data_IF_952420569628
#
_entry.id   IF_952420569628
#
_cell.length_a   1.000
_cell.length_b   1.000
_cell.length_c   1.000
_cell.angle_alpha   90.00
_cell.angle_beta   90.00
_cell.angle_gamma   90.00
#
_symmetry.space_group_name_H-M   'P 1'
#
loop_
_entity.id
_entity.type
_entity.pdbx_description
1 polymer ?
#
# COMPACT_ATOMS: atom_id res chain seq x y z
N UNK A 1 17.48 54.40 16.15
CA UNK A 1 18.26 53.46 16.15
C UNK A 1 18.38 52.21 15.56
N UNK A 2 18.96 51.78 14.58
CA UNK A 2 19.31 50.67 14.58
C UNK A 2 18.29 49.48 14.05
N UNK A 3 18.31 49.18 12.43
CA UNK A 3 18.35 48.00 12.18
C UNK A 3 18.31 46.56 12.12
N UNK A 4 18.36 45.84 11.57
CA UNK A 4 18.05 44.99 10.12
C UNK A 4 17.15 44.18 10.10
N UNK A 5 16.55 43.83 8.92
CA UNK A 5 16.91 42.81 7.73
C UNK A 5 17.22 41.89 8.41
N UNK A 6 16.81 40.69 7.13
CA UNK A 6 16.37 39.41 7.08
C UNK A 6 15.38 38.48 6.46
N UNK A 7 15.18 38.98 5.20
CA UNK A 7 14.67 37.90 4.88
C UNK A 7 15.08 36.43 4.35
N UNK A 8 14.16 35.30 5.00
CA UNK A 8 14.22 34.03 4.88
C UNK A 8 13.10 33.87 3.93
N UNK A 9 13.20 33.46 2.46
CA UNK A 9 12.67 32.86 1.43
C UNK A 9 12.64 31.43 2.06
N UNK A 10 11.81 30.71 2.95
CA UNK A 10 11.75 29.45 2.77
C UNK A 10 10.70 28.66 1.71
N UNK A 11 11.22 28.06 1.06
CA UNK A 11 10.40 26.90 -0.09
C UNK A 11 9.98 26.06 0.78
N UNK A 12 8.27 26.24 0.45
CA UNK A 12 7.67 25.01 1.12
C UNK A 12 7.44 23.59 0.58
N UNK A 13 8.09 23.44 -0.46
CA UNK A 13 8.16 21.93 -1.03
C UNK A 13 9.05 20.83 -0.95
N UNK A 14 9.30 20.89 0.60
CA UNK A 14 10.02 19.86 1.69
C UNK A 14 9.10 18.49 2.19
N UNK A 15 8.73 17.18 1.37
CA UNK A 15 7.45 16.89 2.51
C UNK A 15 8.51 16.14 3.43
N UNK A 16 8.14 15.65 4.42
CA UNK A 16 9.08 14.73 5.35
C UNK A 16 9.73 13.80 4.96
N UNK A 17 10.71 13.51 5.00
CA UNK A 17 11.54 12.76 5.52
C UNK A 17 11.38 11.47 6.01
N UNK A 18 10.72 10.37 5.92
CA UNK A 18 10.86 9.45 6.74
C UNK A 18 11.73 9.17 7.81
N UNK A 19 11.89 9.03 8.90
CA UNK A 19 12.79 8.85 9.64
C UNK A 19 13.80 7.59 9.08
N UNK A 20 15.30 7.58 9.31
CA UNK A 20 15.75 6.41 8.93
C UNK A 20 15.89 5.70 10.04
N UNK A 21 15.73 4.16 10.32
CA UNK A 21 16.22 3.41 11.71
C UNK A 21 17.41 3.37 11.46
N UNK A 22 17.98 3.20 12.58
CA UNK A 22 19.17 2.98 13.22
C UNK A 22 19.90 1.84 12.33
N UNK A 23 20.86 1.78 11.98
CA UNK A 23 21.66 0.87 11.45
C UNK A 23 21.59 -0.27 12.53
N UNK A 24 21.86 -1.25 12.20
CA UNK A 24 22.01 -2.62 13.01
C UNK A 24 23.94 -2.87 12.72
N UNK A 25 24.48 -3.42 13.65
CA UNK A 25 25.50 -3.57 14.15
C UNK A 25 25.52 -5.19 13.12
N UNK A 26 26.62 -5.30 12.34
CA UNK A 26 26.83 -6.14 11.73
C UNK A 26 27.40 -7.62 12.24
N UNK A 27 26.14 -8.57 12.27
CA UNK A 27 26.38 -10.08 12.87
C UNK A 27 27.94 -10.54 12.08
N UNK A 28 28.82 -11.24 12.86
CA UNK A 28 30.14 -12.24 12.42
C UNK A 28 29.60 -12.65 11.27
N UNK A 29 30.51 -13.25 10.51
CA UNK A 29 30.74 -13.99 9.38
C UNK A 29 31.13 -15.30 10.15
N UNK A 30 30.32 -16.12 10.18
CA UNK A 30 30.60 -17.60 10.25
C UNK A 30 30.43 -18.29 8.64
N UNK A 31 31.11 -18.11 7.57
CA UNK A 31 31.14 -19.49 6.60
C UNK A 31 30.90 -20.33 6.82
N UNK A 32 29.91 -21.55 6.51
CA UNK A 32 30.38 -23.00 6.02
C UNK A 32 29.53 -22.61 5.26
N UNK A 33 30.23 -22.90 3.87
CA UNK A 33 29.61 -23.62 2.99
C UNK A 33 28.44 -24.68 2.70
N UNK A 34 27.71 -24.75 1.46
CA UNK A 34 26.57 -25.70 0.99
C UNK A 34 25.35 -25.51 2.00
N UNK A 35 24.13 -24.89 1.37
CA UNK A 35 22.83 -25.49 2.19
C UNK A 35 22.22 -23.99 2.29
N UNK A 36 21.81 -23.56 0.65
CA UNK A 36 20.66 -22.14 0.59
C UNK A 36 19.77 -22.67 1.60
N UNK A 37 19.11 -21.98 2.41
CA UNK A 37 17.89 -21.81 3.60
C UNK A 37 17.17 -22.29 2.43
N UNK A 38 16.08 -22.70 2.01
CA UNK A 38 14.94 -22.79 1.27
C UNK A 38 14.34 -21.43 1.50
N UNK A 39 13.73 -20.57 0.68
CA UNK A 39 13.09 -18.74 1.21
C UNK A 39 12.12 -19.21 1.69
N UNK A 40 11.58 -19.18 2.90
CA UNK A 40 10.03 -18.87 3.55
C UNK A 40 8.97 -18.75 1.87
N UNK A 41 8.34 -19.63 2.01
CA UNK A 41 6.52 -19.28 1.32
C UNK A 41 5.97 -17.76 2.06
N UNK A 42 5.41 -17.05 1.26
CA UNK A 42 4.26 -15.99 1.38
C UNK A 42 2.85 -16.84 1.65
N UNK A 43 2.56 -17.05 2.56
CA UNK A 43 1.41 -17.36 3.23
C UNK A 43 0.15 -16.27 2.86
N UNK A 44 -0.88 -16.19 2.02
CA UNK A 44 -1.59 -15.20 1.82
C UNK A 44 -3.46 -15.85 2.63
N UNK A 45 -3.54 -14.78 2.96
CA UNK A 45 -4.95 -15.49 4.30
C UNK A 45 -5.93 -14.12 3.63
N UNK A 46 -6.97 -14.56 2.31
CA UNK A 46 -7.97 -13.50 1.93
C UNK A 46 -9.37 -13.69 1.72
N UNK A 47 -10.42 -12.99 1.86
CA UNK A 47 -11.75 -13.53 2.11
C UNK A 47 -12.59 -11.81 2.89
N UNK A 48 -14.07 -11.98 2.84
CA UNK A 48 -14.37 -10.82 3.54
C UNK A 48 -14.51 -10.58 4.73
N UNK A 49 -14.27 -9.09 4.88
CA UNK A 49 -14.65 -8.74 6.53
C UNK A 49 -15.35 -9.35 7.20
N UNK A 50 -14.95 -9.90 8.36
CA UNK A 50 -16.02 -10.15 9.49
C UNK A 50 -15.54 -12.28 9.40
N UNK A 51 -14.78 -12.30 8.38
CA UNK A 51 -14.92 -13.72 7.97
C UNK A 51 -13.82 -14.65 9.31
N UNK A 52 -13.45 -14.37 10.25
CA UNK A 52 -12.14 -14.79 11.28
C UNK A 52 -10.94 -15.46 10.65
N UNK A 53 -10.45 -14.61 9.74
CA UNK A 53 -9.19 -14.44 8.95
C UNK A 53 -8.22 -13.59 9.93
N UNK A 54 -8.27 -12.66 10.73
CA UNK A 54 -7.31 -12.54 11.58
C UNK A 54 -7.33 -13.59 12.92
N UNK A 55 -8.53 -13.83 13.30
CA UNK A 55 -8.11 -15.44 14.66
C UNK A 55 -7.44 -16.38 13.86
N UNK A 56 -7.46 -16.99 12.49
CA UNK A 56 -6.78 -17.88 11.84
C UNK A 56 -5.41 -17.45 11.63
N UNK A 57 -5.23 -16.48 11.17
CA UNK A 57 -3.92 -16.12 10.62
C UNK A 57 -2.75 -16.26 12.49
N UNK A 58 -3.18 -15.11 13.37
CA UNK A 58 -2.80 -15.65 14.46
C UNK A 58 -2.79 -17.57 15.24
N UNK A 59 -3.74 -17.72 14.59
CA UNK A 59 -3.51 -19.27 15.36
C UNK A 59 -2.52 -20.19 14.51
N UNK A 60 -2.59 -19.93 12.45
CA UNK A 60 -1.21 -20.40 12.15
C UNK A 60 -0.47 -19.86 12.53
N UNK A 61 0.24 -18.76 12.50
CA UNK A 61 1.44 -17.75 13.05
C UNK A 61 2.15 -18.88 13.96
N UNK A 62 0.96 -19.20 15.11
CA UNK A 62 1.82 -19.93 16.83
C UNK A 62 1.80 -21.22 16.13
N UNK A 63 1.22 -21.88 15.47
CA UNK A 63 1.29 -23.08 15.17
C UNK A 63 2.63 -23.25 14.40
N UNK A 64 2.99 -22.50 13.45
CA UNK A 64 4.03 -22.71 12.57
C UNK A 64 5.00 -22.35 13.57
N UNK A 65 5.48 -21.35 14.73
CA UNK A 65 6.36 -21.16 15.00
C UNK A 65 6.20 -22.04 16.43
N UNK A 66 5.51 -22.98 17.30
CA UNK A 66 5.60 -24.13 17.64
C UNK A 66 6.10 -25.05 17.10
N UNK A 67 6.00 -25.24 15.68
CA UNK A 67 6.73 -26.38 14.62
C UNK A 67 8.61 -25.54 14.14
N UNK A 68 8.86 -24.82 14.70
CA UNK A 68 10.20 -24.35 14.66
C UNK A 68 10.58 -23.76 13.40
N UNK A 69 9.46 -23.23 12.81
CA UNK A 69 9.15 -22.42 11.28
C UNK A 69 8.41 -20.69 12.04
N UNK A 70 8.82 -19.92 12.64
CA UNK A 70 8.63 -18.77 13.05
C UNK A 70 7.93 -17.74 11.99
N UNK A 71 6.66 -17.39 12.25
CA UNK A 71 5.75 -16.65 11.45
C UNK A 71 5.49 -15.68 11.68
N UNK A 72 4.79 -14.23 10.82
CA UNK A 72 4.41 -13.12 11.60
C UNK A 72 3.45 -12.83 10.35
N UNK A 73 2.73 -11.52 10.84
CA UNK A 73 1.74 -11.14 9.98
C UNK A 73 1.79 -10.33 9.37
N UNK A 74 1.84 -9.99 7.83
CA UNK A 74 1.66 -8.49 7.34
C UNK A 74 0.24 -8.26 7.22
N UNK A 75 -0.13 -6.74 7.50
CA UNK A 75 -1.67 -6.29 7.54
C UNK A 75 -1.66 -5.87 5.96
N UNK A 76 -3.04 -6.55 5.08
CA UNK A 76 -3.73 -6.43 3.92
C UNK A 76 -4.77 -5.60 3.81
N UNK A 77 -4.90 -4.60 4.69
CA UNK A 77 -5.85 -3.92 4.82
C UNK A 77 -5.35 -2.73 4.52
N UNK A 78 -6.17 -1.98 3.85
CA UNK A 78 -6.05 -0.19 3.27
C UNK A 78 -5.69 0.39 4.77
N UNK A 79 -7.07 0.39 5.95
CA UNK A 79 -7.39 1.39 6.95
C UNK A 79 -6.71 1.02 7.83
N UNK A 80 -6.63 -0.12 8.20
CA UNK A 80 -5.46 -0.95 9.53
C UNK A 80 -4.06 -0.19 9.31
N UNK A 81 -4.12 0.33 8.64
CA UNK A 81 -2.16 0.86 8.34
C UNK A 81 -2.45 2.65 9.25
N UNK A 82 -3.52 2.95 9.24
CA UNK A 82 -3.65 4.38 9.49
C UNK A 82 -3.45 4.59 11.17
N UNK A 83 -2.84 5.37 11.97
CA UNK A 83 -2.46 5.34 13.26
C UNK A 83 -3.76 5.89 13.65
N UNK A 84 -4.54 5.45 14.90
CA UNK A 84 -5.95 6.25 15.21
C UNK A 84 -7.10 5.58 14.93
N UNK A 85 -6.97 4.99 13.93
CA UNK A 85 -8.28 4.51 12.72
C UNK A 85 -8.63 3.24 13.82
N UNK A 86 -9.29 3.05 14.44
CA UNK A 86 -9.52 1.68 15.23
C UNK A 86 -10.77 1.33 15.10
N UNK A 87 -12.01 2.12 14.68
CA UNK A 87 -13.53 1.79 15.16
C UNK A 87 -13.68 1.28 13.61
N UNK A 88 -14.26 0.65 13.34
CA UNK A 88 -14.72 -0.19 12.19
C UNK A 88 -13.73 -0.92 11.90
N UNK A 89 -12.61 -0.77 11.66
CA UNK A 89 -11.28 -0.72 11.07
C UNK A 89 -10.91 -2.56 10.94
N UNK A 90 -11.52 -3.09 11.70
CA UNK A 90 -10.99 -4.79 12.33
C UNK A 90 -9.63 -4.48 12.34
N UNK A 91 -9.09 -3.74 12.92
CA UNK A 91 -7.89 -3.67 13.23
C UNK A 91 -6.86 -4.74 14.67
N UNK A 92 -6.34 -5.29 14.35
CA UNK A 92 -5.58 -6.17 15.48
C UNK A 92 -5.23 -5.60 16.79
N UNK A 93 -6.34 -5.91 18.13
CA UNK A 93 -5.81 -5.86 18.85
C UNK A 93 -5.17 -5.25 19.93
N UNK A 94 -4.36 -4.69 20.76
CA UNK A 94 -2.73 -4.64 21.17
C UNK A 94 -2.70 -6.43 22.19
N UNK A 95 -3.54 -7.22 22.69
CA UNK A 95 -3.72 -8.57 22.83
C UNK A 95 -3.16 -9.17 21.71
N UNK A 96 -4.14 -9.26 20.42
CA UNK A 96 -3.71 -9.76 19.01
C UNK A 96 -1.79 -9.13 18.57
N UNK A 97 -1.34 -8.53 18.81
CA UNK A 97 -0.11 -7.60 18.61
C UNK A 97 0.52 -8.52 19.71
N UNK A 98 0.37 -8.48 20.75
CA UNK A 98 1.19 -9.57 22.02
C UNK A 98 1.29 -10.23 21.56
N UNK A 99 0.14 -11.85 20.82
CA UNK A 99 0.34 -12.96 20.60
C UNK A 99 1.61 -13.10 19.80
N UNK A 100 1.06 -12.19 18.27
CA UNK A 100 2.16 -12.44 17.12
C UNK A 100 2.67 -10.87 16.73
N UNK A 101 4.10 -11.11 16.35
CA UNK A 101 4.13 -9.66 15.54
C UNK A 101 3.24 -9.36 14.44
N UNK A 102 2.43 -8.15 14.35
CA UNK A 102 1.91 -7.63 13.25
C UNK A 102 2.89 -6.17 12.47
N UNK A 103 2.50 -6.53 10.94
CA UNK A 103 3.32 -5.52 10.65
C UNK A 103 2.48 -4.61 9.46
N UNK A 104 2.55 -3.71 9.49
CA UNK A 104 1.97 -2.23 8.65
C UNK A 104 0.18 -1.69 9.02
N UNK A 105 0.47 -2.41 10.28
CA UNK A 105 -0.07 -1.46 11.44
C UNK A 105 0.08 -0.14 12.23
N UNK A 106 -0.78 0.84 12.19
CA UNK A 106 -0.41 2.03 12.26
C UNK A 106 0.90 2.36 12.04
N UNK A 107 1.28 2.83 11.09
CA UNK A 107 2.19 3.06 10.06
C UNK A 107 1.79 4.55 9.81
N UNK A 108 1.30 4.63 9.51
CA UNK A 108 1.37 6.43 8.90
C UNK A 108 -0.02 6.90 9.39
N UNK A 109 0.12 8.28 9.61
CA UNK A 109 -0.57 9.59 10.40
C UNK A 109 -2.18 9.29 9.38
N UNK A 110 -2.90 9.81 10.03
CA UNK A 110 -4.51 9.89 9.51
C UNK A 110 -4.28 11.29 8.38
N UNK A 111 -3.08 12.27 7.93
CA UNK A 111 -3.25 12.85 7.45
C UNK A 111 -2.04 12.85 6.37
N UNK A 112 -1.62 11.79 6.38
CA UNK A 112 -0.57 11.16 5.04
C UNK A 112 -1.58 10.32 3.90
N UNK A 113 -0.98 10.83 3.14
CA UNK A 113 -1.82 9.51 1.62
C UNK A 113 -1.58 8.90 1.00
N UNK A 114 -1.62 7.67 1.36
CA UNK A 114 -1.64 6.36 1.00
C UNK A 114 -1.65 6.00 -0.50
N UNK A 115 -1.03 5.96 -1.35
CA UNK A 115 -1.59 5.13 -2.72
C UNK A 115 -1.50 3.36 -2.73
N UNK A 116 -2.10 2.47 -3.53
CA UNK A 116 -1.81 1.55 -3.60
C UNK A 116 -0.59 1.33 -3.57
N UNK A 117 0.12 2.02 -4.78
CA UNK A 117 1.47 1.51 -4.87
C UNK A 117 2.50 1.76 -4.29
N UNK A 118 2.20 2.62 -3.15
CA UNK A 118 3.02 2.97 -1.55
C UNK A 118 2.95 1.88 -0.90
N UNK A 119 1.86 1.42 -0.52
CA UNK A 119 1.23 0.37 0.09
C UNK A 119 1.96 -1.55 -0.86
N UNK A 120 1.82 -1.65 -1.93
CA UNK A 120 2.62 -2.66 -2.20
C UNK A 120 4.33 -2.21 -1.98
N UNK A 121 4.90 -1.27 -2.14
CA UNK A 121 6.33 -1.37 -2.04
C UNK A 121 6.24 -2.14 -0.82
N UNK A 122 5.62 -1.10 0.60
CA UNK A 122 5.60 -1.61 2.13
C UNK A 122 5.79 -2.81 2.39
N UNK A 123 4.48 -3.48 1.76
CA UNK A 123 4.40 -4.76 1.74
C UNK A 123 5.19 -5.59 1.40
N UNK A 124 5.87 -5.27 0.04
CA UNK A 124 7.08 -5.94 -0.41
C UNK A 124 8.57 -6.39 0.34
N UNK A 125 8.58 -4.53 0.70
CA UNK A 125 9.80 -4.59 1.81
C UNK A 125 9.89 -5.56 3.22
N UNK A 126 8.81 -5.42 4.01
CA UNK A 126 8.54 -6.11 4.56
C UNK A 126 8.08 -7.60 4.83
N UNK A 127 7.81 -8.17 3.56
CA UNK A 127 8.04 -9.52 3.34
C UNK A 127 9.56 -10.34 2.90
N UNK A 128 9.88 -9.30 2.09
CA UNK A 128 11.54 -9.79 1.73
C UNK A 128 12.40 -9.65 2.86
N UNK A 129 12.09 -8.55 3.99
CA UNK A 129 12.66 -8.79 5.13
C UNK A 129 12.55 -9.67 6.24
N UNK A 130 10.98 -10.24 6.10
CA UNK A 130 10.82 -11.61 7.28
C UNK A 130 11.74 -12.50 6.41
N UNK A 131 11.30 -13.20 4.89
CA UNK A 131 11.90 -14.01 4.62
C UNK A 131 13.16 -14.29 4.49
N UNK A 132 14.13 -13.02 4.42
CA UNK A 132 15.55 -13.01 4.55
C UNK A 132 16.24 -13.61 5.96
N UNK A 133 15.53 -13.03 7.08
CA UNK A 133 15.61 -13.27 8.49
C UNK A 133 15.00 -14.87 8.71
N UNK A 134 14.63 -15.68 7.45
CA UNK A 134 13.93 -17.18 8.01
C UNK A 134 12.84 -16.57 8.58
N UNK A 135 11.71 -16.17 8.62
CA UNK A 135 10.54 -15.94 8.51
C UNK A 135 9.18 -16.35 7.80
N UNK A 136 8.26 -16.95 8.15
CA UNK A 136 6.92 -17.02 7.28
C UNK A 136 6.81 -15.82 7.75
N UNK A 137 6.22 -14.89 5.90
CA UNK A 137 5.45 -13.65 6.30
C UNK A 137 3.80 -14.25 5.97
N UNK A 138 2.82 -13.70 7.12
CA UNK A 138 1.35 -14.15 6.31
C UNK A 138 0.89 -12.79 6.19
N UNK A 139 0.65 -12.68 5.01
CA UNK A 139 -0.75 -11.60 4.45
C UNK A 139 -1.67 -11.54 4.38
N UNK A 140 -2.49 -10.64 5.53
CA UNK A 140 -3.72 -11.27 5.72
C UNK A 140 -4.82 -9.72 5.22
N UNK A 141 -5.92 -9.50 4.40
CA UNK A 141 -6.30 -8.85 3.77
C UNK A 141 -7.52 -9.09 3.10
N UNK A 142 -8.43 -8.07 3.31
CA UNK A 142 -9.80 -8.61 3.14
C UNK A 142 -10.09 -7.72 1.78
N UNK A 143 -9.55 -6.45 1.37
CA UNK A 143 -9.51 -6.03 0.09
C UNK A 143 -8.61 -6.82 -1.07
N UNK A 144 -9.26 -6.87 -2.09
CA UNK A 144 -8.44 -8.17 -3.09
C UNK A 144 -7.83 -7.37 -3.81
N UNK A 145 -7.91 -5.79 -4.08
CA UNK A 145 -7.35 -5.04 -4.60
C UNK A 145 -5.64 -5.11 -3.97
N UNK A 146 -5.84 -4.73 -3.03
CA UNK A 146 -4.04 -4.67 -1.69
C UNK A 146 -3.51 -5.55 -1.96
N UNK A 147 -4.25 -6.82 -1.54
CA UNK A 147 -3.64 -7.86 -1.28
C UNK A 147 -3.23 -8.54 -3.11
N UNK A 148 -3.70 -8.27 -3.65
CA UNK A 148 -3.24 -8.47 -5.32
C UNK A 148 -2.41 -7.46 -5.70
N UNK A 149 -2.18 -6.51 -5.53
CA UNK A 149 -1.02 -5.70 -5.64
C UNK A 149 0.04 -6.01 -5.08
N UNK A 150 -0.13 -6.76 -3.91
CA UNK A 150 1.34 -7.28 -3.44
C UNK A 150 1.63 -8.55 -3.77
N UNK A 151 1.03 -9.53 -4.50
CA UNK A 151 1.35 -10.94 -4.88
C UNK A 151 1.22 -11.02 -6.50
N UNK A 152 0.77 -10.04 -7.21
CA UNK A 152 0.45 -10.18 -8.82
C UNK A 152 2.07 -9.06 -8.98
N UNK A 153 2.57 -9.00 -10.59
CA UNK A 153 3.00 -8.31 -10.51
C UNK A 153 2.29 -6.93 -11.47
N UNK A 154 2.11 -6.13 -10.53
CA UNK A 154 1.17 -5.08 -10.85
C UNK A 154 2.25 -3.66 -11.01
N UNK A 155 2.51 -3.10 -12.21
CA UNK A 155 2.83 -2.05 -12.40
C UNK A 155 1.62 -1.20 -12.31
N UNK A 156 1.94 -0.15 -11.25
CA UNK A 156 0.79 1.09 -11.13
C UNK A 156 1.00 2.27 -12.24
N UNK A 157 1.14 2.91 -12.80
CA UNK A 157 1.04 3.50 -13.73
C UNK A 157 1.26 5.28 -12.54
N UNK A 158 2.66 5.59 -12.71
CA UNK A 158 2.56 6.98 -11.83
C UNK A 158 1.84 8.04 -11.63
N UNK A 159 1.84 9.09 -10.65
CA UNK A 159 1.10 10.02 -10.40
C UNK A 159 1.62 11.25 -10.57
N UNK A 160 0.92 12.07 -11.38
CA UNK A 160 1.42 13.67 -11.85
C UNK A 160 0.33 14.33 -10.99
N UNK A 161 0.83 15.15 -10.00
CA UNK A 161 0.14 16.43 -9.21
C UNK A 161 -0.28 17.37 -10.14
N UNK A 162 0.52 17.77 -10.95
CA UNK A 162 0.06 18.93 -11.84
C UNK A 162 -1.11 18.37 -13.18
N UNK A 163 -0.65 17.16 -13.57
CA UNK A 163 -1.76 16.59 -14.56
C UNK A 163 -2.97 16.58 -13.44
N UNK A 164 -2.85 15.29 -12.47
CA UNK A 164 -4.14 15.88 -11.34
C UNK A 164 -5.00 17.08 -11.54
N UNK A 165 -4.30 17.63 -10.72
CA UNK A 165 -5.08 19.28 -10.87
C UNK A 165 -5.64 19.77 -11.93
N UNK A 166 -4.88 19.55 -13.07
CA UNK A 166 -5.82 20.29 -14.15
C UNK A 166 -7.25 19.59 -14.48
N UNK A 167 -7.19 18.23 -14.62
CA UNK A 167 -8.34 17.61 -14.64
C UNK A 167 -9.35 17.52 -13.26
N UNK A 168 -9.15 17.94 -12.60
CA UNK A 168 -9.96 18.20 -11.41
C UNK A 168 -10.33 19.88 -11.61
N UNK A 169 -9.59 20.57 -12.33
CA UNK A 169 -10.29 22.00 -12.45
C UNK A 169 -11.35 21.69 -13.34
N UNK A 170 -10.84 20.80 -14.50
CA UNK A 170 -12.11 20.98 -15.65
C UNK A 170 -12.90 20.37 -15.03
N UNK A 171 -12.84 19.10 -14.22
CA UNK A 171 -14.50 18.83 -13.38
C UNK A 171 -15.09 19.43 -12.90
N UNK A 172 -14.27 20.39 -11.96
CA UNK A 172 -15.09 21.49 -11.32
C UNK A 172 -16.22 22.40 -12.73
N UNK A 173 -14.70 23.01 -13.86
CA UNK A 173 -15.70 23.67 -14.72
C UNK A 173 -16.66 23.33 -15.24
N UNK A 174 -16.63 21.75 -15.66
CA UNK A 174 -17.56 20.95 -16.78
C UNK A 174 -18.44 19.84 -16.27
N UNK A 175 -17.85 19.50 -15.06
CA UNK A 175 -18.80 18.52 -14.52
C UNK A 175 -18.26 17.34 -15.00
N UNK A 176 -18.85 16.03 -13.96
CA UNK A 176 -18.32 14.75 -14.22
C UNK A 176 -18.98 13.99 -15.66
N UNK A 177 -20.14 14.49 -16.32
CA UNK A 177 -20.33 14.02 -17.69
C UNK A 177 -19.58 14.43 -18.35
N UNK A 178 -19.39 15.67 -18.36
CA UNK A 178 -18.23 16.08 -19.70
C UNK A 178 -16.92 15.86 -19.88
N UNK A 179 -16.57 15.40 -17.94
CA UNK A 179 -15.40 14.47 -18.11
C UNK A 179 -14.90 12.83 -18.93
N UNK A 180 -16.42 12.39 -18.93
CA UNK A 180 -16.95 11.06 -18.62
C UNK A 180 -16.75 10.84 -20.91
N UNK A 181 -17.34 12.22 -20.91
CA UNK A 181 -17.95 11.99 -22.36
C UNK A 181 -16.01 12.36 -22.91
N UNK A 182 -15.30 12.96 -22.57
CA UNK A 182 -14.12 13.09 -23.02
C UNK A 182 -13.28 11.78 -22.68
N UNK A 183 -13.11 11.06 -21.67
CA UNK A 183 -13.01 9.54 -21.37
C UNK A 183 -12.74 8.65 -22.33
N UNK A 184 -13.98 8.80 -22.20
CA UNK A 184 -14.46 7.25 -23.78
C UNK A 184 -14.14 8.00 -25.05
N UNK A 185 -14.38 9.25 -25.32
CA UNK A 185 -13.71 9.65 -26.59
C UNK A 185 -12.60 9.34 -26.95
N UNK A 186 -11.46 9.19 -25.74
CA UNK A 186 -10.07 9.03 -25.74
C UNK A 186 -9.80 7.32 -25.41
N UNK A 187 -10.63 6.75 -24.96
CA UNK A 187 -10.25 5.31 -24.04
C UNK A 187 -12.05 5.05 -24.03
N UNK A 188 -12.53 4.31 -25.28
CA UNK A 188 -13.64 3.81 -26.01
C UNK A 188 -14.16 2.49 -24.30
N UNK A 189 -12.92 1.65 -24.21
CA UNK A 189 -13.21 0.84 -23.15
C UNK A 189 -13.33 1.23 -22.23
N UNK A 190 -13.20 2.19 -21.59
CA UNK A 190 -13.78 3.03 -20.34
C UNK A 190 -15.49 3.16 -20.33
N UNK A 191 -16.37 3.24 -20.99
CA UNK A 191 -17.66 3.08 -21.52
C UNK A 191 -18.31 1.73 -20.69
N UNK A 192 -19.05 1.90 -19.23
CA UNK A 192 -19.00 0.59 -18.66
C UNK A 192 -18.60 0.21 -17.71
N UNK A 193 -17.35 0.65 -17.72
CA UNK A 193 -15.98 0.21 -16.93
C UNK A 193 -16.53 0.99 -15.50
N UNK A 194 -16.69 2.49 -16.02
CA UNK A 194 -16.65 3.54 -14.92
C UNK A 194 -17.82 4.10 -15.00
N UNK A 195 -18.38 4.66 -13.67
CA UNK A 195 -19.72 5.18 -13.45
C UNK A 195 -19.62 6.68 -14.09
N UNK A 196 -20.53 7.07 -14.71
CA UNK A 196 -20.61 8.85 -15.60
C UNK A 196 -20.63 9.52 -14.04
N UNK A 197 -21.04 9.18 -12.65
CA UNK A 197 -20.60 9.95 -11.84
C UNK A 197 -19.48 9.80 -11.05
N UNK A 198 -18.80 8.72 -11.12
CA UNK A 198 -17.73 8.79 -10.17
C UNK A 198 -16.88 9.63 -10.69
N UNK A 199 -16.83 10.84 -10.53
CA UNK A 199 -15.72 11.92 -10.89
C UNK A 199 -14.34 11.50 -10.39
N UNK A 200 -13.74 10.97 -9.39
CA UNK A 200 -12.52 10.44 -8.78
C UNK A 200 -11.51 9.42 -10.00
N UNK A 201 -12.79 8.62 -10.01
CA UNK A 201 -12.22 6.94 -10.69
C UNK A 201 -11.86 8.17 -12.50
N UNK A 202 -13.15 8.56 -12.86
CA UNK A 202 -12.91 9.41 -14.16
C UNK A 202 -11.61 10.68 -14.25
N UNK A 203 -11.30 11.71 -13.09
CA UNK A 203 -10.02 12.29 -13.24
C UNK A 203 -8.88 11.29 -13.10
N UNK A 204 -8.58 10.24 -12.49
CA UNK A 204 -7.75 9.15 -12.45
C UNK A 204 -7.04 8.55 -13.77
N UNK A 205 -8.64 8.30 -14.64
CA UNK A 205 -8.23 7.32 -15.83
C UNK A 205 -7.62 8.33 -16.48
N UNK A 206 -7.94 9.64 -16.40
CA UNK A 206 -7.55 10.64 -17.54
C UNK A 206 -6.11 11.25 -16.98
N UNK A 207 -5.85 11.24 -16.33
CA UNK A 207 -4.64 11.33 -15.89
C UNK A 207 -3.43 10.14 -16.25
N UNK A 208 -3.62 8.75 -15.94
CA UNK A 208 -3.64 7.84 -16.39
C UNK A 208 -3.32 7.42 -17.85
N UNK A 209 -4.08 7.84 -18.64
CA UNK A 209 -4.10 7.85 -19.78
C UNK A 209 -3.20 8.83 -20.85
N UNK A 210 -3.14 10.31 -20.13
CA UNK A 210 -2.07 11.31 -20.40
C UNK A 210 -0.74 10.88 -20.31
N UNK A 211 -0.17 10.04 -18.60
CA UNK A 211 1.09 9.79 -18.50
C UNK A 211 1.42 8.82 -19.21
N UNK A 212 0.55 7.94 -19.51
CA UNK A 212 0.83 6.59 -20.50
C UNK A 212 0.40 6.40 -21.63
N UNK A 213 -0.35 6.76 -22.06
CA UNK A 213 -0.84 6.96 -23.73
C UNK A 213 -1.70 6.07 -23.87
N UNK A 214 -2.45 4.72 -22.57
CA UNK A 214 -3.12 3.85 -22.58
C UNK A 214 -3.79 4.04 -21.63
N UNK A 215 -5.08 3.39 -21.73
CA UNK A 215 -5.78 2.83 -20.24
C UNK A 215 -6.50 1.87 -20.75
N UNK A 216 -6.22 0.88 -19.53
CA UNK A 216 -7.26 -0.35 -18.98
C UNK A 216 -8.25 -0.25 -18.10
N UNK A 217 -9.58 -0.91 -18.02
CA UNK A 217 -10.80 -0.83 -16.88
C UNK A 217 -10.40 -1.91 -16.35
N UNK A 218 -9.19 -2.97 -16.91
CA UNK A 218 -9.28 -4.28 -15.86
C UNK A 218 -8.00 -4.17 -15.07
N UNK A 219 -8.11 -4.96 -14.16
CA UNK A 219 -6.85 -5.30 -13.49
C UNK A 219 -6.25 -6.46 -14.00
N UNK A 220 -4.75 -6.35 -14.71
CA UNK A 220 -4.36 -7.53 -15.14
C UNK A 220 -4.52 -8.70 -14.43
N UNK A 221 -4.67 -9.88 -15.24
CA UNK A 221 -4.74 -11.19 -15.03
C UNK A 221 -3.44 -11.94 -14.18
N UNK A 222 -4.31 -12.35 -13.26
CA UNK A 222 -2.83 -12.83 -12.50
C UNK A 222 -1.36 -14.13 -12.60
#
# INVERSE_FOLDING_TARGET
GRHLAGGGTGDPCAGPTLPMTSPLSPATTGASADGARPVPPLVVLIGPTASGKSSLAIQLARSLDASGHPAEIVNGDSMAIYAGMDIGTAKPSASDRALVPHHLVDVLEVTQTSTVADFQQLAREVIARLRSSGRIPILVGGSSLYVRAVIDDFEFPGTDPQVRARWERELAAHGAAALYEELVRRAPQARGAIEPANSRRIVRALEVLELTGHYSPHLPPP
#
